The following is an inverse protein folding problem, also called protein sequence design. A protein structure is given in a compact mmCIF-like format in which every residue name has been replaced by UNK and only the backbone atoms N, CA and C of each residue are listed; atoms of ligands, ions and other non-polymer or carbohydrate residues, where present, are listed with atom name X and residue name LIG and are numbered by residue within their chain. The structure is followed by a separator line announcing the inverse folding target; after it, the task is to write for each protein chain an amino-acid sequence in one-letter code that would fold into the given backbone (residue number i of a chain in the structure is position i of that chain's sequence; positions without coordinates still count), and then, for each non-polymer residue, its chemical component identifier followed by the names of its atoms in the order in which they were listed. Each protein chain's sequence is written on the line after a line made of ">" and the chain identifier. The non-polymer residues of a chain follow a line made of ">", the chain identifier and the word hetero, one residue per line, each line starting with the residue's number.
data_IF_746743863530
#
_entry.id   IF_746743863530
#
_cell.length_a   1.000
_cell.length_b   1.000
_cell.length_c   1.000
_cell.angle_alpha   90.00
_cell.angle_beta   90.00
_cell.angle_gamma   90.00
#
_symmetry.space_group_name_H-M   'P 1'
#
loop_
_entity.id
_entity.type
_entity.pdbx_description
1 polymer ?
#
# COMPACT_ATOMS: atom_id res chain seq x y z
N UNK A 1 5.06 17.04 -8.46
CA UNK A 1 3.94 16.86 -7.53
C UNK A 1 3.20 18.99 -7.71
N UNK A 2 4.04 19.37 -8.16
CA UNK A 2 3.37 20.72 -8.34
C UNK A 2 3.04 20.98 -9.54
N UNK A 3 2.79 20.29 -10.39
CA UNK A 3 2.66 20.22 -11.81
C UNK A 3 0.87 20.11 -11.98
N UNK A 4 -0.16 20.98 -12.71
CA UNK A 4 -0.80 20.71 -12.67
C UNK A 4 -1.86 20.46 -13.86
N UNK A 5 -1.20 19.51 -14.80
CA UNK A 5 -1.43 18.88 -15.89
C UNK A 5 -2.20 17.62 -15.92
N UNK A 6 -3.50 17.17 -14.62
CA UNK A 6 -3.94 16.30 -14.70
C UNK A 6 -5.23 16.04 -16.12
N UNK A 7 -5.78 16.88 -16.33
CA UNK A 7 -6.48 17.12 -18.17
C UNK A 7 -5.28 16.63 -18.93
N UNK A 8 -4.02 17.26 -18.91
CA UNK A 8 -3.22 16.54 -20.12
C UNK A 8 -2.69 14.51 -20.10
N UNK A 9 -2.54 14.39 -19.00
CA UNK A 9 -2.02 13.16 -18.37
C UNK A 9 -3.41 12.16 -18.45
N UNK A 10 -4.76 12.56 -18.32
CA UNK A 10 -6.27 11.79 -18.56
C UNK A 10 -6.74 11.79 -20.11
N UNK A 11 -6.10 12.31 -20.92
CA UNK A 11 -6.55 12.45 -22.27
C UNK A 11 -4.79 11.76 -22.84
N UNK A 12 -4.22 11.39 -22.41
CA UNK A 12 -2.95 10.28 -22.78
C UNK A 12 -3.63 9.11 -22.72
N UNK A 13 -3.93 9.14 -21.13
CA UNK A 13 -4.31 7.79 -20.66
C UNK A 13 -5.45 7.26 -21.77
N UNK A 14 -6.38 8.23 -22.13
CA UNK A 14 -7.86 7.94 -22.90
C UNK A 14 -7.26 7.58 -24.04
N UNK A 15 -6.03 8.16 -24.46
CA UNK A 15 -5.93 7.58 -25.84
C UNK A 15 -5.14 6.57 -25.94
N UNK A 16 -4.81 5.67 -25.03
CA UNK A 16 -4.12 4.70 -23.95
C UNK A 16 -5.27 3.17 -24.19
N UNK A 17 -6.23 3.84 -23.97
CA UNK A 17 -7.42 2.79 -23.06
C UNK A 17 -8.27 2.77 -24.66
N UNK A 18 -8.31 4.12 -25.69
CA UNK A 18 -9.02 3.74 -26.81
C UNK A 18 -8.14 2.58 -27.71
N UNK A 19 -7.32 3.12 -27.16
CA UNK A 19 -6.01 2.10 -28.52
C UNK A 19 -6.53 0.27 -27.85
N UNK A 20 -7.13 0.38 -27.03
CA UNK A 20 -7.10 -1.42 -26.29
C UNK A 20 -5.69 -1.81 -25.70
N UNK A 21 -4.67 -1.03 -25.38
CA UNK A 21 -3.54 -1.58 -24.55
C UNK A 21 -3.52 -1.30 -23.15
N UNK A 22 -4.50 -0.92 -22.53
CA UNK A 22 -5.14 -0.82 -21.09
C UNK A 22 -6.50 -0.72 -20.66
N UNK A 23 -6.55 -1.55 -19.87
CA UNK A 23 -8.48 -1.29 -20.05
C UNK A 23 -8.84 0.25 -18.52
N UNK A 24 -8.26 -0.17 -17.71
CA UNK A 24 -8.56 1.00 -16.84
C UNK A 24 -6.78 1.51 -15.84
N UNK A 25 -7.26 2.82 -15.14
CA UNK A 25 -6.58 3.52 -14.98
C UNK A 25 -6.09 3.99 -13.22
N UNK A 26 -5.03 4.05 -12.73
CA UNK A 26 -5.03 4.60 -11.47
C UNK A 26 -4.00 5.10 -10.75
N UNK A 27 -4.13 5.67 -9.92
CA UNK A 27 -2.73 6.99 -9.42
C UNK A 27 -1.75 6.26 -8.22
N UNK A 28 -1.12 6.82 -8.04
CA UNK A 28 0.31 6.02 -7.32
C UNK A 28 0.98 7.03 -5.70
N UNK A 29 1.22 6.76 -4.81
CA UNK A 29 1.41 7.53 -3.94
C UNK A 29 0.70 9.25 -4.39
N UNK A 30 -0.21 9.40 -4.61
CA UNK A 30 -1.11 10.42 -4.26
C UNK A 30 -1.94 11.09 -3.17
N UNK A 31 -1.78 12.28 -2.94
CA UNK A 31 -2.57 12.78 -1.82
C UNK A 31 -4.54 12.98 -1.86
N UNK A 32 -4.94 13.61 -1.02
CA UNK A 32 -5.91 13.99 -1.13
C UNK A 32 -6.52 14.54 -2.10
N UNK A 33 -5.86 15.93 -1.95
CA UNK A 33 -6.24 17.19 -2.98
C UNK A 33 -6.16 16.42 -4.70
N UNK A 34 -4.90 16.04 -4.96
CA UNK A 34 -4.54 15.21 -5.94
C UNK A 34 -5.29 14.26 -6.83
N UNK A 35 -6.10 13.44 -5.83
CA UNK A 35 -6.73 12.37 -6.37
C UNK A 35 -8.11 13.26 -6.55
N UNK A 36 -9.04 14.06 -5.97
CA UNK A 36 -10.56 14.87 -6.17
C UNK A 36 -9.52 15.79 -7.51
N UNK A 37 -8.80 16.19 -7.65
CA UNK A 37 -7.98 16.84 -8.83
C UNK A 37 -8.27 15.64 -10.23
N UNK A 38 -8.18 14.64 -10.05
CA UNK A 38 -8.51 13.59 -11.08
C UNK A 38 -9.20 13.20 -11.37
N UNK A 39 -10.02 12.93 -9.94
CA UNK A 39 -11.78 12.71 -10.14
C UNK A 39 -12.72 13.38 -11.16
N UNK A 40 -11.99 14.92 -10.58
CA UNK A 40 -13.25 16.20 -10.94
C UNK A 40 -12.83 16.64 -12.37
N UNK A 41 -11.00 16.22 -12.79
CA UNK A 41 -11.15 16.52 -14.51
C UNK A 41 -11.51 15.07 -14.89
N UNK A 42 -11.59 14.48 -14.70
CA UNK A 42 -12.21 13.14 -15.52
C UNK A 42 -13.70 13.33 -15.51
N UNK A 43 -14.59 13.55 -14.72
CA UNK A 43 -16.04 13.78 -15.01
C UNK A 43 -15.95 15.02 -15.49
N UNK A 44 -15.79 16.52 -15.81
CA UNK A 44 -16.01 17.43 -16.17
C UNK A 44 -15.83 17.40 -17.84
N UNK A 45 -14.46 16.74 -17.99
CA UNK A 45 -14.11 16.08 -19.32
C UNK A 45 -14.59 15.02 -20.02
N UNK A 46 -15.55 14.26 -19.60
CA UNK A 46 -15.51 12.82 -19.82
C UNK A 46 -14.32 12.20 -20.35
N UNK A 47 -13.27 12.07 -19.04
CA UNK A 47 -12.20 11.75 -19.60
C UNK A 47 -12.28 10.21 -18.69
N UNK A 48 -11.26 9.08 -18.69
CA UNK A 48 -11.52 7.91 -17.66
C UNK A 48 -11.39 7.95 -16.59
N UNK A 49 -12.11 7.95 -15.95
CA UNK A 49 -12.18 7.86 -14.25
C UNK A 49 -11.09 7.01 -13.70
N UNK A 50 -10.24 7.34 -12.63
CA UNK A 50 -8.91 6.66 -11.90
C UNK A 50 -9.96 5.83 -11.29
N UNK A 51 -9.60 4.80 -11.35
CA UNK A 51 -10.47 3.71 -10.40
C UNK A 51 -9.75 3.36 -9.08
N UNK A 52 -8.39 2.84 -8.61
CA UNK A 52 -7.62 2.83 -7.59
C UNK A 52 -6.47 4.28 -7.53
N UNK A 53 -6.14 4.18 -6.24
CA UNK A 53 -4.93 4.95 -5.46
C UNK A 53 -3.78 3.84 -4.94
N UNK A 54 -2.73 3.71 -5.65
CA UNK A 54 -1.65 2.53 -5.19
C UNK A 54 -0.62 3.16 -4.11
N UNK A 55 -0.74 2.89 -2.76
CA UNK A 55 -0.24 3.53 -1.67
C UNK A 55 0.15 2.70 -0.47
N UNK A 56 1.24 3.08 -0.18
CA UNK A 56 1.80 2.24 1.54
C UNK A 56 0.69 2.24 1.99
N UNK A 57 -0.03 1.01 2.96
CA UNK A 57 -0.27 0.78 3.94
C UNK A 57 0.11 -0.20 4.57
N UNK A 58 0.05 -0.26 6.19
CA UNK A 58 0.37 -1.44 6.71
C UNK A 58 -0.11 -1.16 8.20
N UNK A 59 0.49 -1.55 9.46
CA UNK A 59 0.31 -1.47 10.78
C UNK A 59 0.84 -0.36 11.23
N UNK A 60 2.12 -0.52 10.28
CA UNK A 60 3.23 0.93 10.57
C UNK A 60 3.22 2.09 10.05
N UNK A 61 2.20 2.25 8.59
CA UNK A 61 2.10 3.07 7.78
C UNK A 61 0.33 3.48 7.47
N UNK A 62 -0.03 4.16 8.37
CA UNK A 62 -1.86 4.98 8.37
C UNK A 62 -1.94 5.71 7.61
N UNK A 63 -1.37 6.74 7.07
CA UNK A 63 -2.08 7.80 6.55
C UNK A 63 -2.96 7.65 5.54
N UNK A 64 -3.36 6.72 5.07
CA UNK A 64 -4.75 6.28 3.67
C UNK A 64 -6.11 6.42 4.51
N UNK A 65 -6.27 6.10 5.89
CA UNK A 65 -7.19 6.13 6.72
C UNK A 65 -7.90 7.36 7.06
N UNK A 66 -6.56 8.73 6.77
CA UNK A 66 -7.51 10.15 6.84
C UNK A 66 -8.14 10.21 5.65
N UNK A 67 -7.96 11.30 4.83
CA UNK A 67 -9.15 11.60 4.23
C UNK A 67 -9.27 11.03 2.57
N UNK A 68 -8.06 10.37 2.50
CA UNK A 68 -8.50 9.43 1.38
C UNK A 68 -9.29 7.87 1.58
N UNK A 69 -9.17 7.54 2.63
CA UNK A 69 -10.03 6.42 2.79
C UNK A 69 -11.77 6.56 3.06
N UNK A 70 -12.09 7.95 3.11
CA UNK A 70 -13.19 8.55 3.25
C UNK A 70 -13.69 8.91 1.58
N UNK A 71 -12.50 9.40 0.70
CA UNK A 71 -12.70 9.35 -0.53
C UNK A 71 -12.99 8.69 -1.61
N UNK A 72 -12.42 7.29 -0.86
CA UNK A 72 -12.06 6.01 -1.30
C UNK A 72 -13.35 5.54 -1.39
N UNK A 73 -14.31 5.51 -0.47
CA UNK A 73 -15.48 5.08 -0.15
C UNK A 73 -16.83 6.01 -0.61
N UNK A 74 -16.29 7.30 -0.72
CA UNK A 74 -17.24 8.24 -1.88
C UNK A 74 -17.55 8.19 -2.83
N UNK A 75 -16.41 8.34 -3.49
CA UNK A 75 -16.09 7.71 -4.86
C UNK A 75 -16.09 6.75 -5.59
N UNK A 76 -16.16 5.57 -4.81
CA UNK A 76 -16.19 4.56 -5.31
C UNK A 76 -14.89 3.98 -6.25
N UNK A 77 -13.52 4.07 -5.34
CA UNK A 77 -12.30 3.84 -6.21
C UNK A 77 -11.48 3.28 -4.62
N UNK A 78 -10.51 2.09 -4.87
CA UNK A 78 -9.97 1.13 -4.18
C UNK A 78 -8.24 1.59 -3.63
N UNK A 79 -7.83 0.93 -2.34
CA UNK A 79 -6.86 1.23 -2.46
C UNK A 79 -5.99 0.31 -3.24
N UNK A 80 -5.24 0.00 -3.45
CA UNK A 80 -3.58 -0.93 -3.63
C UNK A 80 -2.66 -1.25 -2.94
N UNK A 81 -3.04 -1.82 -1.68
CA UNK A 81 -2.05 -1.03 -0.36
C UNK A 81 -0.36 -1.86 -0.96
N UNK A 82 0.61 -1.56 -0.74
CA UNK A 82 1.70 -1.73 -1.10
C UNK A 82 2.89 -1.49 0.36
N UNK A 83 3.77 -2.59 0.76
CA UNK A 83 4.38 -2.68 1.81
C UNK A 83 3.81 -2.94 2.89
N UNK A 84 3.01 -3.83 2.91
CA UNK A 84 1.81 -4.77 4.13
C UNK A 84 2.66 -4.96 5.15
N UNK A 85 3.89 -5.17 4.95
CA UNK A 85 4.71 -5.93 5.57
C UNK A 85 6.06 -4.88 6.06
N UNK A 86 5.61 -3.40 5.84
CA UNK A 86 6.62 -2.35 5.90
C UNK A 86 8.21 -3.05 5.85
N UNK A 87 8.24 -2.70 4.92
CA UNK A 87 9.86 -3.60 4.20
C UNK A 87 10.24 -4.12 4.74
N UNK A 88 9.42 -5.67 5.01
CA UNK A 88 9.74 -6.92 5.96
C UNK A 88 10.19 -6.50 7.78
N UNK A 89 10.11 -5.38 8.16
CA UNK A 89 9.45 -5.16 9.23
C UNK A 89 9.00 -6.34 10.30
N UNK A 90 7.79 -5.93 9.49
CA UNK A 90 6.28 -6.57 9.98
C UNK A 90 6.55 -8.13 10.13
N UNK A 91 7.32 -8.23 9.76
CA UNK A 91 7.63 -10.62 9.39
C UNK A 91 8.53 -10.28 11.09
N UNK A 92 9.05 -9.96 11.87
CA UNK A 92 9.52 -9.57 13.22
C UNK A 92 11.08 -10.29 13.03
N UNK A 93 11.42 -10.64 12.45
CA UNK A 93 13.03 -11.15 11.68
C UNK A 93 13.69 -10.19 12.50
N UNK A 94 13.76 -8.41 12.28
CA UNK A 94 14.87 -7.79 12.61
C UNK A 94 14.69 -7.74 14.06
N UNK A 95 13.36 -7.82 14.70
CA UNK A 95 13.55 -7.73 16.22
C UNK A 95 14.35 -8.93 16.79
N UNK A 96 13.64 -10.31 15.85
CA UNK A 96 14.04 -11.60 16.62
C UNK A 96 15.47 -12.11 16.31
N UNK A 97 16.10 -11.39 15.38
CA UNK A 97 18.09 -11.36 15.11
C UNK A 97 17.85 -12.22 14.03
N UNK A 98 16.67 -12.76 13.64
CA UNK A 98 17.02 -13.69 12.19
C UNK A 98 16.66 -13.49 10.78
N UNK A 99 16.78 -12.12 10.84
CA UNK A 99 17.07 -11.40 9.59
C UNK A 99 18.88 -11.74 9.02
N UNK A 100 18.40 -12.36 7.70
CA UNK A 100 19.48 -13.05 7.06
C UNK A 100 20.30 -11.65 6.58
N UNK A 101 21.99 -12.01 5.86
CA UNK A 101 22.47 -11.03 5.60
C UNK A 101 22.46 -9.88 4.42
N UNK A 102 21.06 -10.96 3.42
CA UNK A 102 20.78 -10.52 2.25
C UNK A 102 19.24 -10.09 2.76
N UNK A 103 19.02 -9.72 3.76
CA UNK A 103 17.48 -8.84 4.17
C UNK A 103 17.31 -7.53 4.19
N UNK A 104 17.02 -7.10 3.14
CA UNK A 104 16.49 -5.75 2.39
C UNK A 104 17.32 -4.33 3.77
N UNK A 105 16.90 -4.32 4.85
CA UNK A 105 17.36 -3.37 5.91
C UNK A 105 18.98 -3.51 6.06
N UNK A 106 19.46 -4.47 5.68
CA UNK A 106 20.69 -5.00 6.20
C UNK A 106 21.45 -4.45 4.59
N UNK A 107 21.24 -4.71 3.35
CA UNK A 107 21.51 -4.61 2.27
C UNK A 107 21.61 -3.16 1.99
N UNK A 108 19.97 -2.45 2.55
CA UNK A 108 19.77 -1.15 2.00
C UNK A 108 19.24 -0.24 3.26
N UNK A 109 20.19 0.25 3.72
CA UNK A 109 20.13 1.41 5.14
C UNK A 109 19.03 2.32 4.65
N UNK A 110 19.18 3.15 3.48
CA UNK A 110 18.34 4.10 3.39
C UNK A 110 16.69 3.45 3.31
N UNK A 111 16.34 2.20 3.42
CA UNK A 111 15.12 1.84 3.46
C UNK A 111 14.66 2.36 4.66
N UNK A 112 15.05 2.64 6.03
CA UNK A 112 15.18 2.95 7.06
C UNK A 112 13.90 3.45 7.80
N UNK A 113 13.03 3.92 6.52
CA UNK A 113 11.31 4.49 6.70
C UNK A 113 11.11 3.95 8.15
N UNK A 114 10.87 2.57 8.10
CA UNK A 114 10.15 1.66 9.72
C UNK A 114 10.96 1.15 10.62
N UNK A 115 11.99 1.83 10.55
CA UNK A 115 13.30 1.52 11.70
C UNK A 115 13.48 2.47 12.73
N UNK A 116 12.51 3.67 12.92
CA UNK A 116 12.54 3.99 14.30
C UNK A 116 12.81 3.70 15.19
N UNK A 117 12.80 4.30 16.77
CA UNK A 117 12.79 3.61 17.67
C UNK A 117 11.13 3.30 18.28
N UNK A 118 10.13 4.43 17.91
CA UNK A 118 8.70 4.36 17.98
C UNK A 118 8.44 2.67 16.94
N UNK A 119 8.76 2.48 15.82
CA UNK A 119 8.25 1.71 15.14
C UNK A 119 8.47 -0.25 15.32
N UNK A 120 10.44 0.07 16.12
CA UNK A 120 10.56 -1.11 16.57
C UNK A 120 9.38 -1.24 17.64
N UNK A 121 9.16 -0.44 18.71
CA UNK A 121 8.82 -0.89 20.16
C UNK A 121 6.89 -1.65 19.25
N UNK A 122 6.16 -0.19 18.50
CA UNK A 122 5.34 -0.36 18.29
C UNK A 122 4.88 -2.54 17.25
N UNK A 123 6.48 -2.29 16.88
CA UNK A 123 6.62 -4.20 16.10
C UNK A 123 6.73 -4.96 17.09
N UNK A 124 7.19 -4.83 18.54
CA UNK A 124 7.09 -5.44 19.06
C UNK A 124 5.91 -6.11 20.13
N UNK A 125 5.32 -4.87 20.22
CA UNK A 125 3.68 -5.02 20.77
C UNK A 125 2.85 -5.68 19.81
N UNK A 126 2.80 -5.41 18.57
CA UNK A 126 2.23 -6.38 17.75
C UNK A 126 2.39 -7.71 17.75
N UNK A 127 3.62 -7.99 17.75
CA UNK A 127 4.30 -9.14 17.76
C UNK A 127 3.86 -9.96 18.63
N UNK A 128 3.73 -9.23 19.68
CA UNK A 128 3.03 -10.16 21.49
C UNK A 128 1.56 -10.55 20.89
N UNK A 129 0.79 -9.64 20.66
CA UNK A 129 -0.31 -9.71 20.49
C UNK A 129 -0.50 -10.85 18.89
N UNK A 130 0.14 -11.15 17.85
CA UNK A 130 0.12 -11.93 17.11
C UNK A 130 0.29 -13.51 17.73
N UNK A 131 1.23 -13.36 18.90
CA UNK A 131 2.05 -14.56 19.63
C UNK A 131 0.75 -15.12 20.22
N UNK A 132 0.51 -14.13 21.39
CA UNK A 132 -1.08 -14.31 22.22
C UNK A 132 -2.36 -14.75 21.30
N UNK A 133 -2.67 -14.70 19.46
CA UNK A 133 -3.49 -14.91 19.19
C UNK A 133 -3.49 -16.15 17.86
N UNK A 134 -1.84 -16.55 18.36
CA UNK A 134 -1.63 -18.20 17.55
C UNK A 134 -1.19 -17.68 16.56
N UNK A 135 -1.09 -16.43 16.04
CA UNK A 135 -0.98 -16.05 14.56
C UNK A 135 0.81 -15.70 14.50
N UNK A 136 1.33 -15.73 13.33
CA UNK A 136 2.92 -15.02 13.00
C UNK A 136 2.61 -13.17 12.87
N UNK A 137 3.43 -12.74 13.23
CA UNK A 137 3.38 -11.41 12.73
C UNK A 137 3.08 -10.96 11.27
N UNK A 138 3.62 -11.62 10.46
CA UNK A 138 3.37 -11.68 9.62
C UNK A 138 1.49 -11.63 8.88
N UNK A 139 1.31 -13.10 9.13
CA UNK A 139 -0.35 -13.29 9.17
C UNK A 139 -1.35 -12.02 9.79
N UNK A 140 -1.26 -11.73 10.87
CA UNK A 140 -1.81 -10.92 11.40
C UNK A 140 -1.59 -9.68 10.90
N UNK A 141 -0.47 -8.91 9.87
CA UNK A 141 -0.02 -7.75 9.29
C UNK A 141 -0.72 -7.88 8.29
N UNK A 142 -0.41 -8.74 6.96
CA UNK A 142 -1.59 -9.02 6.05
C UNK A 142 -3.20 -9.19 6.48
N UNK A 143 -3.68 -9.89 7.46
CA UNK A 143 -4.89 -9.85 7.96
C UNK A 143 -5.41 -8.52 8.16
N UNK A 144 -4.86 -7.40 9.03
CA UNK A 144 -5.01 -6.10 9.14
C UNK A 144 -5.50 -4.96 8.09
N UNK A 145 -4.22 -5.46 6.57
CA UNK A 145 -5.05 -4.66 5.82
C UNK A 145 -6.10 -5.25 4.98
N UNK A 146 -6.10 -6.67 4.57
CA UNK A 146 -7.09 -7.45 3.92
C UNK A 146 -8.50 -7.13 4.79
N UNK A 147 -8.71 -6.71 6.19
CA UNK A 147 -9.95 -6.44 6.45
C UNK A 147 -10.47 -4.86 6.61
N UNK A 148 -9.32 -3.95 5.70
CA UNK A 148 -9.89 -2.65 5.34
C UNK A 148 -11.25 -2.78 4.00
N UNK A 149 -12.07 -1.76 4.62
CA UNK A 149 -13.28 -1.48 3.99
C UNK A 149 -13.00 -0.82 2.13
N UNK A 150 -11.72 -0.27 2.67
CA UNK A 150 -11.33 0.78 1.27
C UNK A 150 -10.13 -0.09 0.77
N UNK A 151 -9.39 -1.26 0.88
CA UNK A 151 -8.92 -2.02 -0.17
C UNK A 151 -9.45 -2.97 -1.01
N UNK A 152 -8.85 -2.97 -2.02
CA UNK A 152 -9.04 -3.86 -3.56
C UNK A 152 -8.10 -4.62 -3.58
N UNK A 153 -7.19 -4.69 -3.20
CA UNK A 153 -5.83 -5.60 -3.16
C UNK A 153 -4.66 -5.20 -2.54
N UNK A 154 -3.96 -6.37 -1.96
CA UNK A 154 -2.85 -6.18 -0.93
C UNK A 154 -1.65 -6.72 -1.68
N UNK A 155 -0.54 -6.15 -2.25
CA UNK A 155 0.40 -6.20 -3.06
C UNK A 155 1.70 -6.80 -1.89
N UNK A 156 1.51 -8.37 -2.23
CA UNK A 156 2.57 -8.64 -1.60
C UNK A 156 3.98 -9.16 -2.45
N UNK A 157 5.19 -9.81 -1.56
CA UNK A 157 6.48 -10.19 -2.04
C UNK A 157 6.58 -11.22 -1.29
N UNK A 158 7.46 -11.93 -2.14
CA UNK A 158 7.93 -13.20 -1.41
C UNK A 158 9.30 -13.45 -1.77
N UNK A 159 10.21 -13.90 -1.47
CA UNK A 159 11.68 -14.50 -1.60
C UNK A 159 11.89 -15.35 -1.89
N UNK A 160 11.00 -16.33 -0.95
CA UNK A 160 10.62 -17.84 -1.14
C UNK A 160 9.09 -18.63 -1.27
N UNK A 161 9.68 -19.93 -1.29
CA UNK A 161 7.97 -20.50 -1.49
C UNK A 161 7.21 -20.58 -0.22
N UNK A 162 8.31 -20.49 0.94
CA UNK A 162 7.63 -20.55 2.56
C UNK A 162 7.07 -19.57 2.72
N UNK A 163 7.76 -17.90 2.17
CA UNK A 163 7.02 -16.47 2.44
C UNK A 163 5.83 -16.57 1.72
N UNK A 164 5.88 -17.22 0.50
CA UNK A 164 4.78 -16.87 -0.08
C UNK A 164 3.74 -17.83 0.39
N UNK A 165 3.83 -19.18 0.83
CA UNK A 165 2.72 -20.08 1.67
C UNK A 165 2.24 -19.16 2.83
N UNK A 166 2.99 -19.02 3.81
CA UNK A 166 2.62 -17.84 5.13
C UNK A 166 1.85 -16.68 4.58
N UNK A 167 2.05 -15.82 3.67
CA UNK A 167 1.38 -15.02 2.79
C UNK A 167 0.09 -15.10 2.31
N UNK A 168 -0.21 -16.28 1.76
CA UNK A 168 -1.74 -16.60 1.59
C UNK A 168 -2.58 -17.51 2.57
N UNK A 169 -1.58 -17.86 3.50
CA UNK A 169 -2.61 -18.63 4.28
C UNK A 169 -3.14 -17.58 5.76
#
# INVERSE_FOLDING_TARGET
>A
PWEDNFNEILHNLDEIIKSGKIREVGISNEGAWGTMRYLNEAKNNSLPKIITIQNAYSLLCRPFEGDLAEIAHRENIGLLAYSPMALGVLSGKYIKGTAADNARLKLFPRFARYSSEQSTEATKRYLKIAEENGMTLAQMSLAFVNERPFLTSNIIGATNLEQLEENIE
#
